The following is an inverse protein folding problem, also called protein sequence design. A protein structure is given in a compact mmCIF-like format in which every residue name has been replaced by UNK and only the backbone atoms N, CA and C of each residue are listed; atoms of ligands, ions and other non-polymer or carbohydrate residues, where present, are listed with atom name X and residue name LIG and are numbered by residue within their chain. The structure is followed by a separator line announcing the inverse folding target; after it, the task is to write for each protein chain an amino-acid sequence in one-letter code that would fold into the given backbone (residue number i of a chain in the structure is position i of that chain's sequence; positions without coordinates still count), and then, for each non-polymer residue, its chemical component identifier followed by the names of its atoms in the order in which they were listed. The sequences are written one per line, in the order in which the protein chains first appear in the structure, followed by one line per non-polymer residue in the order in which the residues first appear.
data_IF_750733100662
#
_entry.id   IF_750733100662
#
_cell.length_a   1.000
_cell.length_b   1.000
_cell.length_c   1.000
_cell.angle_alpha   90.00
_cell.angle_beta   90.00
_cell.angle_gamma   90.00
#
_symmetry.space_group_name_H-M   'P 1'
#
loop_
_entity.id
_entity.type
_entity.pdbx_description
1 polymer ?
#
# COMPACT_ATOMS: atom_id res chain seq x y z
N UNK A 1 -25.07 -51.19 47.59
CA UNK A 1 -24.07 -50.78 46.73
C UNK A 1 -25.08 -49.32 46.04
N UNK A 2 -24.73 -48.04 46.72
CA UNK A 2 -24.98 -46.78 45.89
C UNK A 2 -23.64 -45.82 46.71
N UNK A 3 -22.58 -46.16 47.00
CA UNK A 3 -21.46 -44.89 47.27
C UNK A 3 -20.50 -44.58 46.10
N UNK A 4 -20.81 -45.04 44.57
CA UNK A 4 -19.86 -44.87 43.86
C UNK A 4 -20.31 -43.83 42.46
N UNK A 5 -22.40 -43.89 42.72
CA UNK A 5 -22.49 -43.20 41.99
C UNK A 5 -22.14 -41.60 41.86
N UNK A 6 -22.14 -40.90 43.30
CA UNK A 6 -21.86 -39.70 43.28
C UNK A 6 -20.67 -39.03 42.42
N UNK A 7 -20.14 -40.10 42.90
CA UNK A 7 -18.40 -40.01 42.44
C UNK A 7 -18.47 -39.86 40.28
N UNK A 8 -19.20 -41.04 40.15
CA UNK A 8 -19.41 -41.06 38.41
C UNK A 8 -19.92 -39.65 38.27
N UNK A 9 -20.96 -39.19 38.52
CA UNK A 9 -21.69 -38.01 38.21
C UNK A 9 -20.74 -36.75 38.03
N UNK A 10 -20.01 -36.80 38.99
CA UNK A 10 -18.56 -35.62 39.20
C UNK A 10 -17.75 -35.90 38.32
N UNK A 11 -17.55 -37.43 37.80
CA UNK A 11 -16.59 -37.15 36.91
C UNK A 11 -16.46 -37.29 35.09
N UNK A 12 -17.77 -37.41 35.40
CA UNK A 12 -18.75 -37.42 33.95
C UNK A 12 -19.04 -36.16 33.63
N UNK A 13 -19.40 -34.94 34.91
CA UNK A 13 -19.52 -34.05 34.76
C UNK A 13 -17.73 -32.82 34.31
N UNK A 14 -16.89 -33.43 34.53
CA UNK A 14 -15.77 -32.73 34.40
C UNK A 14 -15.27 -32.91 33.23
N UNK A 15 -15.39 -34.06 32.75
CA UNK A 15 -15.13 -34.76 30.96
C UNK A 15 -16.00 -33.50 30.23
N UNK A 16 -17.18 -33.67 30.73
CA UNK A 16 -17.75 -32.59 29.36
C UNK A 16 -17.46 -31.41 29.62
N UNK A 17 -17.47 -30.90 30.71
CA UNK A 17 -16.69 -29.31 30.90
C UNK A 17 -15.35 -29.31 29.64
N UNK A 18 -14.50 -30.55 30.08
CA UNK A 18 -13.46 -30.07 29.17
C UNK A 18 -13.69 -30.54 27.99
N UNK A 19 -14.51 -31.03 27.52
CA UNK A 19 -15.16 -30.93 25.98
C UNK A 19 -15.87 -30.13 25.16
N UNK A 20 -16.39 -29.39 26.23
CA UNK A 20 -16.68 -28.04 26.10
C UNK A 20 -15.66 -26.92 25.80
N UNK A 21 -14.87 -26.72 26.63
CA UNK A 21 -13.37 -25.74 26.76
C UNK A 21 -12.67 -26.12 25.43
N UNK A 22 -12.84 -27.31 25.41
CA UNK A 22 -11.92 -27.66 23.54
C UNK A 22 -12.42 -27.03 22.77
N UNK A 23 -13.85 -27.90 22.68
CA UNK A 23 -14.64 -27.19 21.10
C UNK A 23 -14.74 -25.75 21.26
N UNK A 24 -15.03 -24.90 22.59
CA UNK A 24 -14.80 -23.43 22.46
C UNK A 24 -13.94 -22.84 22.00
N UNK A 25 -12.16 -23.59 22.21
CA UNK A 25 -10.84 -22.57 21.99
C UNK A 25 -11.03 -23.29 20.20
N UNK A 26 -11.59 -24.59 20.17
CA UNK A 26 -11.26 -24.90 18.56
C UNK A 26 -11.92 -23.64 17.63
N UNK A 27 -13.37 -23.17 18.09
CA UNK A 27 -14.07 -22.25 17.45
C UNK A 27 -13.45 -21.41 17.15
N UNK A 28 -13.16 -20.52 18.77
CA UNK A 28 -11.95 -19.03 18.76
C UNK A 28 -11.15 -19.55 17.58
N UNK A 29 -10.27 -20.34 17.55
CA UNK A 29 -9.33 -20.15 16.44
C UNK A 29 -9.56 -20.93 14.92
N UNK A 30 -10.89 -21.24 15.30
CA UNK A 30 -11.59 -20.98 13.36
C UNK A 30 -11.87 -19.94 12.95
N UNK A 31 -12.30 -19.02 13.80
CA UNK A 31 -12.93 -17.74 13.71
C UNK A 31 -11.93 -16.93 13.00
N UNK A 32 -10.52 -17.09 14.20
CA UNK A 32 -9.27 -15.94 13.97
C UNK A 32 -8.48 -16.23 12.90
N UNK A 33 -8.73 -17.79 12.17
CA UNK A 33 -8.06 -18.62 10.89
C UNK A 33 -9.01 -18.31 9.76
N UNK A 34 -10.28 -17.99 10.28
CA UNK A 34 -11.31 -17.40 9.09
C UNK A 34 -11.49 -15.80 8.61
N UNK A 35 -10.95 -14.78 9.70
CA UNK A 35 -10.09 -13.43 9.29
C UNK A 35 -9.00 -13.44 8.83
N UNK A 36 -8.55 -14.38 8.62
CA UNK A 36 -7.04 -14.19 8.11
C UNK A 36 -6.79 -15.19 7.16
N UNK A 37 -7.71 -15.46 6.60
CA UNK A 37 -8.08 -16.25 5.00
C UNK A 37 -8.95 -15.42 4.23
N UNK A 38 -8.58 -14.13 3.85
CA UNK A 38 -9.50 -13.56 3.03
C UNK A 38 -8.48 -13.39 1.82
N UNK A 39 -8.17 -14.01 0.96
CA UNK A 39 -6.83 -14.19 -0.44
C UNK A 39 -7.39 -12.73 -1.48
N UNK A 40 -8.21 -11.88 -0.94
CA UNK A 40 -7.88 -10.36 -1.59
C UNK A 40 -7.25 -9.43 -1.32
N UNK A 41 -6.78 -9.63 0.22
CA UNK A 41 -6.15 -8.20 1.21
C UNK A 41 -4.26 -8.01 0.89
N UNK A 42 -3.79 -9.40 0.66
CA UNK A 42 -2.06 -9.90 0.64
C UNK A 42 -1.83 -9.11 -0.90
N UNK A 43 -2.70 -9.07 -1.62
CA UNK A 43 -2.07 -8.47 -2.83
C UNK A 43 -2.15 -6.70 -3.14
N UNK A 44 -2.99 -6.04 -2.24
CA UNK A 44 -3.17 -4.69 -1.58
C UNK A 44 -2.24 -4.39 -1.19
N UNK A 45 -1.93 -5.29 0.41
CA UNK A 45 -0.75 -4.84 1.11
C UNK A 45 0.65 -4.76 0.28
N UNK A 46 0.68 -5.62 -0.15
CA UNK A 46 1.73 -5.96 -1.21
C UNK A 46 2.13 -4.48 -2.28
N UNK A 47 0.90 -4.10 -3.00
CA UNK A 47 0.89 -2.79 -3.71
C UNK A 47 1.21 -1.59 -3.25
N UNK A 48 0.35 -1.72 -2.09
CA UNK A 48 0.71 -0.10 -0.59
C UNK A 48 2.10 -0.41 -0.42
N UNK A 49 2.96 -1.29 -0.18
CA UNK A 49 3.88 -1.46 0.45
C UNK A 49 4.75 -1.29 -0.57
N UNK A 50 4.97 -1.59 -1.84
CA UNK A 50 5.79 -1.12 -3.06
C UNK A 50 5.41 0.39 -3.15
N UNK A 51 4.56 0.88 -3.40
CA UNK A 51 4.06 2.21 -3.90
C UNK A 51 4.30 3.08 -2.79
N UNK A 52 4.18 2.88 -1.30
CA UNK A 52 5.01 3.77 -0.20
C UNK A 52 6.03 3.60 0.09
N UNK A 53 7.07 2.77 -0.20
CA UNK A 53 8.36 2.77 -0.32
C UNK A 53 9.18 3.05 -1.56
N UNK A 54 8.30 2.80 -2.51
CA UNK A 54 9.01 3.31 -4.17
C UNK A 54 8.72 5.07 -3.46
N UNK A 55 7.90 5.90 -2.99
CA UNK A 55 7.43 7.51 -2.75
C UNK A 55 8.04 7.92 -1.85
N UNK A 56 8.31 7.24 -0.73
CA UNK A 56 9.45 7.43 0.17
C UNK A 56 10.54 7.47 -0.21
N UNK A 57 11.58 6.59 -0.71
CA UNK A 57 12.88 6.56 -1.62
C UNK A 57 12.62 7.76 -2.54
N UNK A 58 11.94 8.03 -3.20
CA UNK A 58 12.13 9.31 -4.13
C UNK A 58 11.75 10.69 -3.79
N UNK A 59 11.13 10.37 -2.07
CA UNK A 59 11.02 11.86 -1.64
C UNK A 59 12.52 11.96 -0.65
N UNK A 60 12.87 11.06 -0.39
CA UNK A 60 14.13 11.39 0.62
C UNK A 60 15.29 11.23 -0.18
N UNK A 61 15.57 11.80 -1.73
CA UNK A 61 16.73 11.22 -2.41
C UNK A 61 17.89 12.93 -2.06
N UNK A 62 17.57 12.96 -1.20
CA UNK A 62 18.54 14.08 -0.28
C UNK A 62 19.55 13.17 0.28
N UNK A 63 20.04 11.72 0.34
CA UNK A 63 20.73 10.88 1.11
C UNK A 63 22.34 11.18 0.78
N UNK A 64 22.05 11.52 -0.97
CA UNK A 64 23.41 11.98 -1.36
C UNK A 64 23.44 13.53 -1.85
N UNK A 65 23.59 14.28 -1.45
CA UNK A 65 23.38 15.75 -1.97
C UNK A 65 23.50 15.97 -3.62
N UNK A 66 22.43 14.73 -4.22
CA UNK A 66 22.36 14.94 -5.73
C UNK A 66 20.79 15.44 -5.73
N UNK A 67 20.94 16.76 -5.84
CA UNK A 67 19.16 17.45 -5.19
C UNK A 67 18.44 17.21 -6.69
N UNK A 68 19.10 16.64 -7.79
CA UNK A 68 18.21 16.41 -9.18
C UNK A 68 17.77 15.28 -8.91
N UNK A 69 17.17 14.47 -7.77
CA UNK A 69 16.53 13.04 -8.05
C UNK A 69 15.73 13.14 -7.10
N UNK A 70 15.42 14.72 -6.27
CA UNK A 70 14.13 15.25 -5.33
C UNK A 70 13.04 14.93 -5.73
N UNK A 71 12.02 14.10 -5.48
CA UNK A 71 10.41 14.51 -6.14
C UNK A 71 9.75 15.57 -5.32
N UNK A 72 10.11 15.66 -4.05
CA UNK A 72 9.72 17.09 -3.45
C UNK A 72 10.38 18.09 -4.42
N UNK A 73 11.50 18.64 -4.59
CA UNK A 73 11.77 19.66 -5.19
C UNK A 73 11.68 19.42 -6.71
N UNK A 74 11.41 18.59 -7.95
CA UNK A 74 10.59 18.04 -8.85
C UNK A 74 9.67 18.78 -8.82
N UNK A 75 8.87 18.68 -8.18
CA UNK A 75 7.05 18.88 -8.30
C UNK A 75 7.09 20.30 -7.47
N UNK A 76 8.28 21.04 -7.08
CA UNK A 76 7.86 22.06 -6.48
C UNK A 76 8.25 23.05 -7.54
N UNK A 77 9.33 22.78 -8.70
CA UNK A 77 10.55 23.01 -9.63
C UNK A 77 9.38 23.22 -10.78
N UNK A 78 8.45 22.89 -11.06
CA UNK A 78 7.55 23.35 -12.26
C UNK A 78 8.12 22.48 -13.24
N UNK A 79 8.76 21.24 -13.42
CA UNK A 79 8.97 20.37 -14.13
C UNK A 79 8.06 19.04 -14.09
N UNK A 80 6.83 19.21 -13.56
CA UNK A 80 5.99 18.20 -13.44
C UNK A 80 5.14 18.30 -15.05
N UNK A 81 4.90 19.77 -15.26
CA UNK A 81 4.46 20.04 -16.70
C UNK A 81 5.36 20.59 -18.02
N UNK A 82 6.59 20.12 -17.40
CA UNK A 82 7.45 20.72 -18.61
C UNK A 82 7.55 19.28 -19.41
N UNK A 83 8.28 19.69 -20.77
CA UNK A 83 9.02 18.50 -21.55
C UNK A 83 10.57 18.09 -21.30
N UNK A 84 11.04 19.26 -20.89
CA UNK A 84 12.11 18.94 -20.37
C UNK A 84 12.37 18.47 -18.85
N UNK A 85 12.46 17.11 -18.80
CA UNK A 85 12.39 16.26 -17.53
C UNK A 85 13.93 16.09 -16.91
N UNK A 86 14.86 16.80 -16.57
CA UNK A 86 15.59 16.61 -15.32
C UNK A 86 15.76 15.14 -14.61
N UNK A 87 14.96 14.60 -14.41
CA UNK A 87 14.54 13.53 -13.62
C UNK A 87 13.61 12.45 -14.22
N UNK A 88 14.26 11.55 -14.82
CA UNK A 88 13.49 10.69 -15.75
C UNK A 88 12.69 9.97 -14.72
N UNK A 89 11.65 10.08 -14.09
CA UNK A 89 10.91 9.26 -13.06
C UNK A 89 10.37 8.12 -12.94
N UNK A 90 10.12 7.77 -14.37
CA UNK A 90 9.60 6.42 -15.42
C UNK A 90 10.63 5.62 -14.81
N UNK A 91 11.96 5.93 -15.09
CA UNK A 91 13.14 4.82 -15.74
C UNK A 91 13.57 4.68 -13.85
N UNK A 92 13.49 5.79 -13.23
CA UNK A 92 13.90 5.89 -11.60
C UNK A 92 12.79 4.79 -11.20
N UNK A 93 11.35 4.75 -11.60
CA UNK A 93 10.29 3.77 -10.90
C UNK A 93 10.56 2.54 -11.30
N UNK A 94 10.52 2.08 -12.98
CA UNK A 94 11.02 1.03 -13.24
C UNK A 94 12.45 0.43 -12.67
N UNK A 95 13.33 0.96 -12.25
CA UNK A 95 14.31 0.09 -11.50
C UNK A 95 13.62 -0.31 -9.95
N UNK A 96 12.99 0.57 -9.61
CA UNK A 96 12.51 0.30 -8.08
C UNK A 96 11.44 -0.60 -7.93
N UNK A 97 10.73 -1.00 -8.91
CA UNK A 97 8.98 -1.44 -8.47
C UNK A 97 9.81 -2.99 -9.87
N UNK A 98 8.93 -4.10 -9.02
CA UNK A 98 9.16 -5.24 -9.74
C UNK A 98 8.84 -5.27 -11.51
N UNK A 99 9.08 -5.71 -12.39
CA UNK A 99 8.49 -5.96 -13.81
C UNK A 99 6.99 -6.48 -13.84
N UNK A 100 6.50 -6.89 -12.78
CA UNK A 100 4.92 -7.60 -13.11
C UNK A 100 4.16 -6.45 -12.13
N UNK A 101 4.49 -5.12 -12.05
CA UNK A 101 4.03 -4.53 -11.28
C UNK A 101 3.76 -2.94 -12.50
N UNK A 102 2.51 -2.24 -13.01
CA UNK A 102 2.31 -1.45 -13.91
C UNK A 102 1.95 0.05 -13.13
N UNK A 103 2.53 1.27 -13.08
CA UNK A 103 2.50 2.19 -12.15
C UNK A 103 2.33 3.18 -13.39
N UNK A 104 1.50 4.49 -12.43
CA UNK A 104 1.38 5.78 -12.82
C UNK A 104 1.49 6.92 -12.07
N UNK A 105 2.20 7.88 -12.68
CA UNK A 105 2.17 9.10 -11.35
C UNK A 105 1.33 10.39 -11.83
N UNK A 106 0.78 10.45 -10.66
CA UNK A 106 -0.35 11.88 -11.27
C UNK A 106 -0.20 13.06 -9.66
N UNK A 107 -0.36 14.23 -10.15
CA UNK A 107 0.06 15.54 -9.77
C UNK A 107 -1.72 15.59 -9.82
N UNK A 108 -2.04 16.41 -8.04
CA UNK A 108 -3.66 16.35 -7.88
C UNK A 108 -3.63 17.97 -7.39
N UNK A 109 -3.48 19.28 -8.01
CA UNK A 109 -3.30 20.21 -8.23
C UNK A 109 -4.94 20.99 -8.37
N UNK A 110 -5.67 21.66 -7.31
CA UNK A 110 -6.49 22.10 -7.56
C UNK A 110 -7.82 21.44 -8.16
N UNK A 111 -8.11 20.55 -8.18
CA UNK A 111 -9.26 20.09 -8.78
C UNK A 111 -8.93 19.62 -10.44
N UNK A 112 -7.29 19.89 -10.60
CA UNK A 112 -6.83 19.42 -11.61
C UNK A 112 -5.84 18.06 -11.86
N UNK A 113 -6.07 16.99 -12.75
CA UNK A 113 -5.23 15.99 -12.74
C UNK A 113 -3.88 16.40 -13.54
N UNK A 114 -2.74 16.31 -13.24
CA UNK A 114 -1.73 15.98 -14.50
C UNK A 114 -1.05 14.50 -14.34
N UNK A 115 -0.61 13.80 -15.36
CA UNK A 115 -0.18 12.86 -15.32
C UNK A 115 1.12 12.72 -15.84
N UNK A 116 2.19 12.18 -15.14
CA UNK A 116 3.60 12.21 -15.51
C UNK A 116 4.25 10.63 -15.38
N UNK A 117 4.25 10.12 -16.60
CA UNK A 117 4.87 8.84 -17.25
C UNK A 117 3.84 7.67 -16.37
N UNK A 118 4.98 6.43 -16.54
CA UNK A 118 4.27 5.30 -16.03
C UNK A 118 3.95 4.44 -17.07
N UNK A 119 4.21 2.82 -16.96
CA UNK A 119 3.93 2.26 -18.18
C UNK A 119 2.16 2.08 -18.10
N UNK A 120 1.47 3.08 -19.05
CA UNK A 120 0.28 2.21 -19.64
C UNK A 120 0.44 1.99 -20.63
N UNK A 121 1.63 1.84 -21.42
CA UNK A 121 1.71 1.23 -22.38
C UNK A 121 1.67 -0.16 -23.02
N UNK A 122 0.40 -0.74 -22.97
CA UNK A 122 0.46 -2.11 -23.75
C UNK A 122 0.25 -3.46 -22.69
N UNK A 123 0.17 -3.64 -21.23
CA UNK A 123 -0.38 -4.11 -20.08
C UNK A 123 -1.37 -4.08 -19.72
N UNK A 124 -2.51 -5.25 -19.61
CA UNK A 124 -3.58 -4.94 -19.28
C UNK A 124 -3.39 -5.32 -17.22
N UNK A 125 -3.98 -4.44 -16.75
CA UNK A 125 -4.15 -4.87 -14.87
C UNK A 125 -4.52 -6.49 -14.78
N UNK A 126 -3.58 -7.54 -14.43
CA UNK A 126 -4.21 -8.61 -13.88
C UNK A 126 -4.85 -8.43 -12.84
N UNK A 127 -5.33 -8.14 -12.02
CA UNK A 127 -6.39 -7.90 -11.09
C UNK A 127 -6.99 -6.41 -11.15
N UNK A 128 -8.19 -6.44 -10.90
CA UNK A 128 -8.81 -5.25 -10.15
C UNK A 128 -8.40 -4.14 -9.46
N UNK A 129 -7.52 -4.35 -8.83
CA UNK A 129 -6.47 -3.58 -7.34
C UNK A 129 -6.19 -2.80 -7.61
N UNK A 130 -6.35 -1.59 -7.51
CA UNK A 130 -5.01 -0.68 -7.96
C UNK A 130 -4.70 0.32 -6.67
N UNK A 131 -3.77 0.16 -5.98
CA UNK A 131 -3.18 0.45 -5.15
C UNK A 131 -2.61 2.22 -5.28
N UNK A 132 -3.27 3.71 -4.71
CA UNK A 132 -2.25 4.85 -4.55
C UNK A 132 -2.50 5.46 -3.25
N UNK A 133 -0.76 5.49 -3.77
CA UNK A 133 -0.13 6.49 -2.33
C UNK A 133 -0.04 7.09 -2.40
N UNK A 134 -0.59 8.47 -1.71
CA UNK A 134 -0.35 9.98 -2.16
C UNK A 134 1.05 10.62 -0.71
N UNK A 135 1.15 11.71 -1.44
CA UNK A 135 1.67 12.82 0.19
C UNK A 135 1.59 14.32 -0.79
N UNK A 136 0.57 14.49 0.10
CA UNK A 136 0.61 16.44 -0.07
C UNK A 136 1.98 17.06 0.10
N UNK A 137 1.84 18.19 -0.53
CA UNK A 137 2.86 19.47 -0.70
C UNK A 137 2.56 20.62 -0.39
N UNK A 138 3.17 21.52 0.77
CA UNK A 138 2.43 22.75 0.68
C UNK A 138 3.83 23.62 0.46
N UNK A 139 3.70 24.30 -0.82
CA UNK A 139 4.81 24.30 -1.50
C UNK A 139 5.83 25.89 -0.40
N UNK A 140 7.12 26.06 -1.27
CA UNK A 140 7.58 26.92 -0.76
C UNK A 140 8.68 27.62 -1.85
N UNK A 141 8.66 29.18 -1.92
CA UNK A 141 8.53 29.80 -3.10
C UNK A 141 7.90 30.11 -4.64
N UNK A 142 7.80 31.80 -4.90
CA UNK A 142 7.04 32.13 -5.13
C UNK A 142 6.00 32.13 -6.60
N UNK A 143 6.83 31.14 -7.36
CA UNK A 143 6.14 31.35 -8.97
C UNK A 143 5.60 30.11 -9.40
N UNK A 144 5.61 28.86 -8.43
CA UNK A 144 5.07 27.77 -8.93
C UNK A 144 3.90 27.13 -8.79
N UNK A 145 3.28 25.62 -9.68
CA UNK A 145 2.49 25.34 -9.82
C UNK A 145 1.83 24.83 -8.05
N UNK A 146 2.28 24.51 -6.94
CA UNK A 146 2.11 24.14 -5.82
C UNK A 146 2.57 24.74 -4.87
N UNK A 147 2.96 26.35 -5.19
CA UNK A 147 3.45 27.32 -4.05
C UNK A 147 2.20 27.64 -3.67
N UNK A 148 0.88 28.17 -3.68
CA UNK A 148 -0.13 28.76 -3.51
C UNK A 148 -1.14 27.71 -2.78
N UNK A 149 -1.30 27.07 -3.45
CA UNK A 149 -2.46 25.60 -2.95
C UNK A 149 -1.32 24.35 -3.02
N UNK A 150 -1.96 24.01 -1.70
CA UNK A 150 -1.34 22.27 -1.59
C UNK A 150 -1.54 21.34 -2.66
N UNK A 151 -0.54 20.88 -3.01
CA UNK A 151 -1.12 19.85 -4.27
C UNK A 151 -0.57 18.52 -3.47
N UNK A 152 -0.82 17.34 -4.31
CA UNK A 152 -1.18 15.88 -3.84
C UNK A 152 -0.08 14.97 -4.98
N UNK A 153 0.93 14.71 -4.41
CA UNK A 153 1.39 13.61 -5.44
C UNK A 153 1.13 12.28 -5.38
N UNK A 154 0.80 11.43 -6.37
CA UNK A 154 0.63 10.32 -6.01
C UNK A 154 1.04 9.22 -6.92
N UNK A 155 1.08 8.41 -6.37
CA UNK A 155 1.96 6.76 -7.20
C UNK A 155 0.67 6.15 -7.22
N UNK A 156 0.29 5.48 -8.51
CA UNK A 156 -0.62 4.49 -8.55
C UNK A 156 0.44 2.81 -9.22
N UNK A 157 -0.10 2.00 -8.23
CA UNK A 157 0.72 0.86 -8.62
C UNK A 157 -0.51 -0.37 -9.42
N UNK A 158 -0.22 -1.48 -9.88
CA UNK A 158 -1.55 -2.23 -9.93
C UNK A 158 -0.41 -3.83 -10.79
N UNK A 159 -1.14 -4.60 -10.44
CA UNK A 159 -0.03 -6.13 -11.24
C UNK A 159 -0.45 -6.26 -12.75
N UNK A 160 0.58 -6.45 -13.57
CA UNK A 160 -0.38 -6.72 -14.88
C UNK A 160 0.41 -8.02 -15.28
N UNK A 161 -0.09 -8.61 -16.82
CA UNK A 161 -0.71 -9.65 -17.26
C UNK A 161 0.58 -9.58 -18.66
#
# INVERSE_FOLDING_TARGET
MMKNRKAWIKLVGLVLASVLIFVSIMYLQSLQLTESSQPGDWGNVVLNTYAKDSLNSLWRSDLNNDSSKDLAKFVINQFWTSDEDPFNLEDELTKMLPDHLGFTFYLYDNGTISHKGGSLVGLQPSTKEIVSVGRTISGANVNNTCTVVPCSVYLAVWFIQ
#
